data_IF_158636369572
#
_entry.id   IF_158636369572
#
_cell.length_a   1.000
_cell.length_b   1.000
_cell.length_c   1.000
_cell.angle_alpha   90.00
_cell.angle_beta   90.00
_cell.angle_gamma   90.00
#
_symmetry.space_group_name_H-M   'P 1'
#
loop_
_entity.id
_entity.type
_entity.pdbx_description
1 polymer ?
#
# COMPACT_ATOMS: atom_id res chain seq x y z
N UNK A 1 -16.15 -0.82 -3.82
CA UNK A 1 -16.85 0.74 -4.14
C UNK A 1 -18.09 0.88 -3.54
N UNK A 2 -19.02 -0.28 -4.85
CA UNK A 2 -20.85 -0.23 -4.26
C UNK A 2 -21.12 0.03 -2.76
N UNK A 3 -20.50 -1.06 -1.95
CA UNK A 3 -20.10 -1.08 -0.51
C UNK A 3 -20.20 0.34 0.13
N UNK A 4 -19.17 0.51 0.05
CA UNK A 4 -18.86 2.12 0.47
C UNK A 4 -19.79 3.22 0.28
N UNK A 5 -20.11 3.43 -1.21
CA UNK A 5 -21.30 4.24 -1.58
C UNK A 5 -22.38 3.80 -0.73
N UNK A 6 -22.78 2.86 -1.00
CA UNK A 6 -24.51 1.96 -0.11
C UNK A 6 -23.93 2.46 1.88
N UNK A 7 -22.81 2.13 2.11
CA UNK A 7 -22.29 2.53 3.53
C UNK A 7 -23.05 4.67 3.55
N UNK A 8 -22.28 5.06 3.12
CA UNK A 8 -21.76 6.04 3.29
C UNK A 8 -23.54 7.20 2.89
N UNK A 9 -24.40 6.50 1.96
CA UNK A 9 -25.72 6.75 1.86
C UNK A 9 -26.74 6.30 2.98
N UNK A 10 -26.15 5.03 3.45
CA UNK A 10 -27.04 4.30 4.65
C UNK A 10 -26.86 5.33 5.56
N UNK A 11 -25.67 5.64 6.51
CA UNK A 11 -25.30 6.65 7.19
C UNK A 11 -25.80 8.19 6.99
N UNK A 12 -25.85 8.82 5.85
CA UNK A 12 -26.33 9.79 5.60
C UNK A 12 -27.71 9.94 5.92
N UNK A 13 -28.65 8.99 5.47
CA UNK A 13 -30.27 8.27 5.62
C UNK A 13 -30.40 8.62 6.92
N UNK A 14 -29.83 8.05 7.87
CA UNK A 14 -29.96 7.63 8.98
C UNK A 14 -29.69 9.18 9.78
N UNK A 15 -29.07 10.12 9.06
CA UNK A 15 -27.79 11.51 10.54
C UNK A 15 -30.10 12.25 10.03
N UNK A 16 -30.35 12.15 8.42
CA UNK A 16 -31.36 12.82 8.27
C UNK A 16 -32.81 12.54 9.07
N UNK A 17 -32.73 11.26 9.15
CA UNK A 17 -33.89 10.63 10.20
C UNK A 17 -33.81 11.02 11.90
N UNK A 18 -32.58 11.09 11.77
CA UNK A 18 -32.36 11.52 13.29
C UNK A 18 -32.98 12.64 13.64
N UNK A 19 -32.47 13.95 12.54
CA UNK A 19 -32.47 15.85 12.44
C UNK A 19 -34.13 15.57 12.12
N UNK A 20 -34.73 14.64 11.81
CA UNK A 20 -35.98 14.97 11.44
C UNK A 20 -37.18 14.33 12.86
N UNK A 21 -36.31 13.75 13.13
CA UNK A 21 -37.05 13.46 14.53
C UNK A 21 -36.71 14.43 15.62
N UNK A 22 -35.58 15.09 15.68
CA UNK A 22 -35.52 16.24 16.23
C UNK A 22 -36.01 17.25 15.99
N UNK A 23 -36.29 17.63 15.28
CA UNK A 23 -37.35 18.97 14.58
C UNK A 23 -38.69 18.29 14.56
N UNK A 24 -39.26 16.73 14.64
CA UNK A 24 -40.20 17.34 14.71
C UNK A 24 -40.87 17.14 16.46
N UNK A 25 -39.40 16.55 17.68
CA UNK A 25 -39.19 16.79 19.06
C UNK A 25 -39.84 17.85 19.49
N UNK A 26 -38.61 18.97 18.42
CA UNK A 26 -38.75 20.69 18.83
C UNK A 26 -40.08 21.15 18.45
N UNK A 27 -40.84 20.66 17.75
CA UNK A 27 -42.14 21.08 17.32
C UNK A 27 -43.39 20.76 17.73
N UNK A 28 -43.18 20.03 19.03
CA UNK A 28 -44.42 19.36 19.90
C UNK A 28 -44.13 19.88 21.31
N UNK A 29 -44.11 21.69 21.69
CA UNK A 29 -45.09 21.73 22.73
C UNK A 29 -44.84 23.42 23.05
N UNK A 30 -46.66 23.80 23.41
CA UNK A 30 -46.84 25.16 23.65
C UNK A 30 -45.92 26.28 23.55
N UNK A 31 -46.49 27.38 23.12
CA UNK A 31 -45.71 28.57 22.54
C UNK A 31 -44.78 29.53 24.09
N UNK A 32 -44.18 28.72 24.97
CA UNK A 32 -43.57 29.47 26.18
C UNK A 32 -42.33 28.31 26.49
N UNK A 33 -42.27 27.18 24.94
CA UNK A 33 -40.80 26.10 25.79
C UNK A 33 -39.78 27.00 24.88
N UNK A 34 -38.63 27.37 25.71
CA UNK A 34 -37.29 27.95 25.17
C UNK A 34 -36.52 26.36 25.01
N UNK A 35 -36.05 26.97 23.37
CA UNK A 35 -34.80 25.99 22.83
C UNK A 35 -34.67 25.72 23.79
N UNK A 36 -34.21 24.47 23.98
CA UNK A 36 -33.23 23.45 24.52
C UNK A 36 -31.55 23.60 24.26
N UNK A 37 -30.58 24.02 24.50
CA UNK A 37 -29.40 24.50 23.85
C UNK A 37 -29.14 23.00 23.73
N UNK A 38 -29.47 22.10 24.41
CA UNK A 38 -28.42 20.49 23.58
C UNK A 38 -28.91 20.53 23.14
N UNK A 39 -30.23 20.06 22.50
CA UNK A 39 -30.97 19.64 21.35
C UNK A 39 -30.80 20.92 19.87
N UNK A 40 -30.38 21.96 19.91
CA UNK A 40 -29.46 23.05 18.91
C UNK A 40 -28.52 22.47 18.99
N UNK A 41 -27.43 22.34 19.67
CA UNK A 41 -26.19 21.81 19.64
C UNK A 41 -25.78 20.55 18.59
N UNK A 42 -26.78 19.70 18.96
CA UNK A 42 -26.85 18.73 18.67
C UNK A 42 -27.00 18.70 17.07
N UNK A 43 -28.40 19.36 16.91
CA UNK A 43 -28.62 19.45 15.90
C UNK A 43 -27.76 20.15 14.60
N UNK A 44 -26.66 21.08 15.58
CA UNK A 44 -25.67 21.93 14.76
C UNK A 44 -24.37 20.21 14.31
N UNK A 45 -24.00 19.53 15.39
CA UNK A 45 -23.34 18.50 15.14
C UNK A 45 -23.33 17.55 14.16
N UNK A 46 -25.08 16.98 14.03
CA UNK A 46 -25.14 16.05 12.94
C UNK A 46 -25.45 16.74 11.84
N UNK A 47 -25.71 18.14 11.72
CA UNK A 47 -25.60 18.64 10.48
C UNK A 47 -24.32 18.60 9.78
N UNK A 48 -23.11 19.37 10.77
CA UNK A 48 -21.84 19.22 11.15
C UNK A 48 -20.94 17.94 9.98
N UNK A 49 -21.98 16.58 10.46
CA UNK A 49 -21.53 15.22 10.22
C UNK A 49 -22.22 15.02 9.10
N UNK A 50 -23.32 15.58 8.69
CA UNK A 50 -24.02 15.34 7.36
C UNK A 50 -23.37 16.37 6.18
N UNK A 51 -23.04 17.83 6.27
CA UNK A 51 -21.74 17.74 5.55
C UNK A 51 -20.83 17.28 4.89
N UNK A 52 -20.00 16.37 6.28
CA UNK A 52 -18.31 15.71 5.91
C UNK A 52 -19.03 14.59 5.30
N UNK A 53 -20.60 14.05 5.06
CA UNK A 53 -20.39 12.87 4.12
C UNK A 53 -21.12 13.12 2.60
N UNK A 54 -21.38 14.48 2.72
CA UNK A 54 -22.00 14.89 1.31
C UNK A 54 -20.31 15.35 0.69
N UNK A 55 -19.53 16.09 1.23
CA UNK A 55 -18.56 16.41 0.24
C UNK A 55 -17.50 15.37 0.28
N UNK A 56 -17.72 13.96 1.05
CA UNK A 56 -17.01 12.70 0.58
C UNK A 56 -18.02 12.12 -0.69
N UNK A 57 -19.53 12.54 -0.75
CA UNK A 57 -20.05 11.74 -1.59
C UNK A 57 -19.85 12.54 -3.30
N UNK A 58 -19.46 13.99 -2.84
CA UNK A 58 -19.47 14.61 -4.45
C UNK A 58 -17.90 14.46 -4.76
N UNK A 59 -16.81 14.15 -3.96
CA UNK A 59 -15.97 13.62 -4.29
C UNK A 59 -15.90 11.99 -5.02
N UNK A 60 -16.47 11.11 -4.50
CA UNK A 60 -16.72 9.85 -5.12
C UNK A 60 -17.89 9.89 -6.09
N UNK A 61 -18.50 10.91 -6.59
CA UNK A 61 -19.32 11.60 -7.98
C UNK A 61 -18.71 12.16 -8.88
N UNK A 62 -17.70 12.41 -9.09
CA UNK A 62 -16.35 13.02 -9.67
C UNK A 62 -15.94 11.83 -10.33
N UNK A 63 -16.02 11.67 -12.02
CA UNK A 63 -15.07 10.60 -12.17
C UNK A 63 -13.78 10.74 -12.28
N UNK A 64 -13.26 11.84 -12.39
CA UNK A 64 -11.84 12.00 -12.11
C UNK A 64 -11.43 12.25 -10.84
N UNK A 65 -11.77 12.99 -9.84
CA UNK A 65 -11.59 12.83 -8.82
C UNK A 65 -11.64 11.67 -7.83
N UNK A 66 -12.90 10.72 -8.40
CA UNK A 66 -12.89 9.59 -7.58
C UNK A 66 -12.16 8.64 -8.90
N UNK A 67 -11.26 8.65 -9.66
CA UNK A 67 -10.24 7.93 -10.11
C UNK A 67 -8.86 8.16 -9.84
N UNK A 68 -8.19 9.47 -8.71
CA UNK A 68 -7.59 9.50 -7.87
C UNK A 68 -7.46 9.44 -6.81
N UNK A 69 -9.08 9.45 -6.03
CA UNK A 69 -9.16 9.04 -4.28
C UNK A 69 -8.79 7.45 -4.70
N UNK A 70 -9.09 6.81 -5.86
CA UNK A 70 -9.31 5.15 -5.87
C UNK A 70 -7.52 4.90 -6.11
N UNK A 71 -7.04 5.39 -6.74
CA UNK A 71 -5.74 5.03 -6.68
C UNK A 71 -5.05 5.63 -6.08
N UNK A 72 -5.11 6.31 -5.17
CA UNK A 72 -4.25 6.65 -3.50
C UNK A 72 -4.65 5.30 -2.28
N UNK A 73 -5.94 4.74 -2.44
CA UNK A 73 -6.27 3.87 -1.34
C UNK A 73 -6.86 2.87 -2.00
N UNK A 74 -6.61 2.18 -2.99
CA UNK A 74 -7.20 0.87 -3.82
C UNK A 74 -5.89 0.29 -4.39
N UNK A 75 -5.53 -0.92 -3.88
CA UNK A 75 -4.58 -1.86 -4.98
C UNK A 75 -5.14 -1.49 -6.12
N UNK A 76 -4.32 -0.87 -7.33
CA UNK A 76 -4.62 -0.71 -8.38
C UNK A 76 -4.78 -2.12 -8.87
N UNK A 77 -5.99 -2.26 -8.90
CA UNK A 77 -6.25 -3.49 -9.49
C UNK A 77 -6.00 -3.48 -10.87
N UNK A 78 -4.75 -4.26 -11.36
CA UNK A 78 -4.16 -4.21 -13.02
C UNK A 78 -5.28 -4.59 -13.60
N UNK A 79 -5.28 -3.88 -14.38
CA UNK A 79 -6.52 -3.66 -15.57
C UNK A 79 -5.80 -4.81 -15.97
N UNK A 80 -7.20 -5.54 -15.83
CA UNK A 80 -7.19 -6.99 -16.39
C UNK A 80 -6.11 -7.82 -16.86
N UNK A 81 -4.68 -7.83 -15.93
CA UNK A 81 -3.81 -8.75 -16.86
C UNK A 81 -4.34 -9.96 -17.50
N UNK A 82 -3.98 -10.24 -18.88
CA UNK A 82 -4.55 -11.64 -19.22
C UNK A 82 -3.44 -12.51 -18.29
N UNK A 83 -4.20 -13.60 -17.96
CA UNK A 83 -3.54 -15.15 -17.14
C UNK A 83 -2.66 -15.38 -18.26
N UNK A 84 -1.06 -14.37 -17.59
CA UNK A 84 0.06 -15.10 -18.13
C UNK A 84 -0.28 -16.67 -18.24
N UNK A 85 0.58 -17.09 -19.22
CA UNK A 85 0.20 -18.79 -19.10
C UNK A 85 1.58 -19.74 -18.38
N UNK A 86 2.07 -18.79 -17.87
CA UNK A 86 3.30 -19.36 -17.62
C UNK A 86 4.34 -18.26 -16.37
N UNK A 87 4.68 -18.73 -15.18
CA UNK A 87 5.14 -17.90 -14.54
C UNK A 87 6.75 -17.04 -15.02
N UNK A 88 6.66 -15.96 -14.69
CA UNK A 88 8.21 -15.28 -15.09
C UNK A 88 9.35 -15.04 -13.99
N UNK A 89 10.32 -15.17 -14.45
CA UNK A 89 11.56 -14.64 -13.84
C UNK A 89 11.81 -13.28 -14.48
N UNK A 90 11.74 -12.20 -13.81
CA UNK A 90 12.70 -11.00 -13.74
C UNK A 90 14.41 -10.95 -13.28
N UNK A 91 14.73 -10.84 -14.27
CA UNK A 91 16.22 -10.44 -13.87
C UNK A 91 16.44 -8.96 -14.46
N UNK A 92 16.86 -8.16 -13.15
CA UNK A 92 17.24 -7.18 -12.82
C UNK A 92 18.59 -6.64 -12.35
N UNK A 93 19.42 -6.32 -13.54
CA UNK A 93 20.56 -5.71 -13.90
C UNK A 93 21.16 -4.24 -14.31
N UNK A 94 21.93 -3.59 -13.80
CA UNK A 94 22.19 -2.48 -14.45
C UNK A 94 23.07 -2.56 -16.08
N UNK A 95 23.54 -3.75 -16.02
CA UNK A 95 23.99 -4.56 -17.06
C UNK A 95 23.85 -5.67 -17.56
N UNK A 96 23.89 -6.29 -18.44
CA UNK A 96 23.65 -8.01 -18.62
C UNK A 96 24.84 -8.63 -18.83
N UNK A 97 25.88 -8.79 -18.49
CA UNK A 97 27.02 -9.64 -18.98
C UNK A 97 26.99 -11.46 -18.97
N UNK A 98 27.80 -12.21 -19.59
CA UNK A 98 27.68 -13.31 -19.98
C UNK A 98 27.60 -14.30 -18.44
N UNK A 99 28.49 -13.46 -17.77
CA UNK A 99 28.53 -14.03 -15.94
C UNK A 99 26.87 -14.39 -15.62
N UNK A 100 26.01 -13.16 -15.72
CA UNK A 100 24.79 -13.18 -15.48
C UNK A 100 23.97 -14.22 -16.17
N UNK A 101 24.36 -14.03 -17.38
CA UNK A 101 23.72 -15.58 -18.03
C UNK A 101 23.83 -16.67 -17.54
N UNK A 102 25.19 -17.00 -17.66
CA UNK A 102 25.74 -17.56 -17.01
C UNK A 102 25.29 -18.30 -15.40
N UNK A 103 25.13 -17.80 -14.53
CA UNK A 103 24.62 -17.95 -13.49
C UNK A 103 22.95 -18.06 -13.20
N UNK A 104 22.31 -17.50 -14.30
CA UNK A 104 20.65 -17.59 -14.36
C UNK A 104 20.79 -19.25 -14.62
N UNK A 105 21.61 -19.72 -15.83
CA UNK A 105 20.91 -21.04 -16.48
C UNK A 105 21.41 -22.03 -15.32
N UNK A 106 22.24 -21.83 -14.25
CA UNK A 106 22.27 -22.85 -12.84
C UNK A 106 21.24 -22.50 -12.23
N UNK A 107 20.06 -21.95 -12.29
CA UNK A 107 18.83 -21.74 -11.57
C UNK A 107 18.24 -22.52 -12.26
N UNK A 108 17.37 -23.31 -12.04
CA UNK A 108 16.74 -24.72 -12.84
C UNK A 108 15.41 -23.18 -12.76
N UNK A 109 15.03 -22.63 -13.94
CA UNK A 109 14.25 -21.86 -14.55
C UNK A 109 13.17 -22.77 -16.26
N UNK A 110 12.96 -23.27 -15.69
CA UNK A 110 11.34 -23.78 -16.68
C UNK A 110 10.77 -22.66 -17.16
N UNK A 111 10.77 -21.06 -16.54
CA UNK A 111 9.94 -20.10 -16.45
C UNK A 111 10.96 -19.16 -17.57
N UNK A 112 9.79 -18.10 -17.91
CA UNK A 112 10.17 -17.14 -19.07
C UNK A 112 10.86 -16.12 -18.51
N UNK A 113 12.35 -15.71 -19.14
CA UNK A 113 12.85 -15.12 -18.18
C UNK A 113 12.69 -13.21 -18.96
N UNK A 114 12.85 -12.36 -18.33
CA UNK A 114 12.63 -11.17 -18.38
C UNK A 114 13.87 -9.94 -17.72
N UNK A 115 14.42 -9.46 -18.86
CA UNK A 115 15.26 -8.36 -18.54
C UNK A 115 15.09 -7.01 -18.02
N UNK A 116 15.52 -6.84 -17.17
CA UNK A 116 15.01 -5.44 -16.59
C UNK A 116 16.03 -4.30 -16.03
N UNK A 117 16.31 -3.03 -16.58
CA UNK A 117 17.28 -2.08 -15.99
C UNK A 117 17.01 -1.59 -14.71
N UNK A 118 15.80 -1.87 -13.86
CA UNK A 118 15.36 -1.58 -12.76
C UNK A 118 14.05 -2.31 -12.38
N UNK A 119 14.01 -2.14 -11.04
CA UNK A 119 13.40 -3.54 -10.28
C UNK A 119 11.79 -2.79 -10.15
N UNK A 120 11.20 -1.65 -10.54
CA UNK A 120 9.87 -1.09 -10.25
C UNK A 120 8.76 -1.37 -11.30
N UNK A 121 9.27 -1.57 -12.66
CA UNK A 121 8.49 -2.56 -13.09
C UNK A 121 8.17 -4.04 -12.82
N UNK A 122 9.58 -5.12 -12.72
CA UNK A 122 9.21 -6.59 -11.85
C UNK A 122 8.26 -6.10 -10.40
N UNK A 123 8.11 -5.37 -9.61
CA UNK A 123 7.82 -5.19 -8.64
C UNK A 123 6.37 -4.61 -8.23
N UNK A 124 6.29 -4.05 -10.23
CA UNK A 124 4.53 -3.33 -9.97
C UNK A 124 3.77 -4.66 -11.34
N UNK A 125 4.50 -5.59 -11.94
CA UNK A 125 4.45 -6.52 -13.03
C UNK A 125 3.75 -7.36 -12.75
N UNK A 126 4.53 -8.14 -11.71
CA UNK A 126 4.36 -9.77 -10.74
C UNK A 126 2.99 -9.75 -10.53
N UNK A 127 3.52 -11.21 -11.08
CA UNK A 127 1.59 -11.89 -10.56
C UNK A 127 2.40 -13.23 -9.94
N UNK A 128 1.58 -14.12 -9.12
CA UNK A 128 1.80 -15.08 -8.39
C UNK A 128 2.51 -16.43 -8.88
N UNK A 129 3.61 -16.58 -8.57
CA UNK A 129 4.81 -17.36 -8.70
C UNK A 129 5.73 -16.77 -9.84
N UNK A 130 5.46 -15.50 -9.88
CA UNK A 130 6.66 -14.64 -10.59
C UNK A 130 8.07 -14.85 -9.48
N UNK A 131 9.16 -15.06 -10.06
CA UNK A 131 10.38 -14.42 -9.31
C UNK A 131 11.25 -13.09 -10.27
N UNK A 132 11.51 -12.25 -9.04
CA UNK A 132 12.42 -10.99 -9.21
C UNK A 132 13.77 -11.45 -8.95
N UNK A 133 14.72 -11.92 -10.02
CA UNK A 133 16.24 -11.95 -9.10
C UNK A 133 16.97 -10.31 -9.90
N UNK A 134 17.71 -9.90 -8.58
CA UNK A 134 17.87 -7.93 -8.49
C UNK A 134 19.47 -8.62 -8.37
N UNK A 135 20.63 -7.97 -9.51
CA UNK A 135 21.87 -8.49 -9.45
C UNK A 135 22.42 -7.14 -8.90
N UNK A 136 23.99 -7.17 -8.30
CA UNK A 136 24.03 -6.01 -7.69
C UNK A 136 24.54 -4.20 -8.23
N UNK A 137 24.41 -3.35 -7.93
CA UNK A 137 24.21 -2.33 -8.34
C UNK A 137 23.26 -1.18 -7.50
N UNK A 138 23.43 -0.22 -7.20
CA UNK A 138 21.77 1.03 -6.49
C UNK A 138 21.43 1.62 -7.42
N UNK A 139 20.18 1.12 -7.27
CA UNK A 139 18.55 1.58 -8.17
C UNK A 139 18.40 2.47 -7.31
N UNK A 140 18.19 3.62 -7.85
CA UNK A 140 17.41 4.41 -7.67
C UNK A 140 15.67 4.21 -7.92
N UNK A 141 14.57 4.54 -6.63
CA UNK A 141 13.19 3.89 -7.22
C UNK A 141 12.68 5.34 -6.74
N UNK A 142 11.37 5.82 -7.37
CA UNK A 142 10.50 6.37 -7.22
C UNK A 142 9.48 5.89 -6.47
N UNK A 143 9.56 4.64 -6.43
CA UNK A 143 8.56 3.70 -5.71
C UNK A 143 9.07 2.10 -5.95
N UNK A 144 8.70 1.26 -5.24
CA UNK A 144 8.08 -0.20 -5.34
C UNK A 144 6.96 -0.55 -5.74
N UNK A 145 5.97 0.01 -5.07
CA UNK A 145 4.54 0.26 -5.64
C UNK A 145 4.05 -0.65 -4.59
N UNK A 146 3.11 -1.70 -5.01
CA UNK A 146 2.31 -2.53 -4.60
C UNK A 146 3.07 -3.88 -4.71
N UNK A 147 2.85 -4.95 -4.18
CA UNK A 147 2.74 -6.02 -4.62
C UNK A 147 1.38 -6.89 -4.06
N UNK A 148 0.85 -7.50 -4.81
CA UNK A 148 -0.45 -7.85 -4.95
C UNK A 148 -0.89 -9.54 -5.24
N UNK A 149 0.61 -10.11 -5.53
CA UNK A 149 0.52 -11.62 -5.48
C UNK A 149 1.45 -11.98 -4.77
N UNK A 150 1.86 -13.20 -4.67
CA UNK A 150 2.92 -14.46 -3.81
C UNK A 150 4.09 -14.09 -4.31
N UNK A 151 5.08 -13.58 -4.74
CA UNK A 151 5.82 -13.73 -5.35
C UNK A 151 7.43 -13.89 -4.51
N UNK A 152 8.66 -14.38 -5.24
CA UNK A 152 10.12 -14.61 -4.32
C UNK A 152 10.95 -13.20 -5.06
N UNK A 153 11.12 -12.37 -4.12
CA UNK A 153 11.94 -11.08 -4.53
C UNK A 153 13.74 -11.82 -3.98
N UNK A 154 14.62 -11.81 -4.63
CA UNK A 154 16.43 -12.38 -4.49
C UNK A 154 17.13 -11.66 -5.04
N UNK A 155 18.01 -11.41 -3.88
CA UNK A 155 19.50 -10.44 -4.75
C UNK A 155 20.46 -11.44 -4.28
N UNK A 156 21.09 -10.93 -5.92
CA UNK A 156 22.13 -12.30 -6.53
C UNK A 156 23.67 -11.50 -5.95
N UNK A 157 24.44 -11.61 -5.01
CA UNK A 157 25.55 -11.01 -4.57
C UNK A 157 25.13 -11.14 -2.97
N UNK A 158 26.32 -9.64 -2.47
CA UNK A 158 25.78 -9.20 -1.18
C UNK A 158 24.88 -8.59 -0.86
N UNK A 159 23.79 -8.53 -0.01
CA UNK A 159 23.12 -7.20 0.38
C UNK A 159 23.80 -6.34 0.42
N UNK A 160 24.65 -5.64 0.48
CA UNK A 160 24.68 -4.37 0.52
C UNK A 160 25.70 -3.67 -0.71
N UNK A 161 25.65 -4.48 -1.84
CA UNK A 161 25.50 -4.02 -2.97
C UNK A 161 24.55 -4.07 -3.97
N UNK A 162 23.56 -4.72 -3.37
CA UNK A 162 22.28 -4.49 -3.95
C UNK A 162 20.72 -3.55 -3.27
N UNK A 163 21.12 -2.17 -3.69
CA UNK A 163 20.75 -1.34 -2.93
C UNK A 163 19.33 -0.88 -3.69
N UNK A 164 18.46 -1.04 -3.13
CA UNK A 164 17.51 -0.31 -3.64
C UNK A 164 17.02 1.30 -2.87
N UNK A 165 17.42 2.53 -3.79
CA UNK A 165 16.97 3.85 -3.07
C UNK A 165 15.98 4.15 -3.17
N UNK A 166 15.05 5.11 -2.09
CA UNK A 166 14.06 5.70 -2.11
C UNK A 166 14.37 6.83 -3.17
N UNK A 167 13.56 7.23 -4.40
CA UNK A 167 14.20 8.87 -4.80
C UNK A 167 12.74 9.60 -4.74
N UNK A 168 12.05 9.04 -5.48
CA UNK A 168 10.48 9.86 -5.52
C UNK A 168 9.52 10.43 -4.53
N UNK A 169 8.19 10.59 -4.61
CA UNK A 169 7.73 11.70 -4.50
C UNK A 169 6.67 10.62 -3.32
N UNK A 170 6.77 9.13 -3.23
CA UNK A 170 5.53 8.50 -2.27
C UNK A 170 6.17 9.02 -1.04
N UNK A 171 5.28 8.51 0.02
CA UNK A 171 4.99 8.21 1.22
C UNK A 171 5.50 7.02 1.56
N UNK A 172 5.59 6.15 0.98
CA UNK A 172 5.73 4.27 1.17
C UNK A 172 6.45 4.54 -0.31
N UNK A 173 7.58 3.23 0.49
CA UNK A 173 8.81 2.97 -0.60
C UNK A 173 8.42 1.90 -1.38
N UNK A 174 8.20 0.42 -0.17
CA UNK A 174 7.41 -0.81 -1.03
C UNK A 174 5.84 -0.91 0.21
N UNK A 175 4.70 -1.40 -0.69
CA UNK A 175 3.45 -2.05 0.05
C UNK A 175 3.31 -3.18 -0.28
N UNK A 176 3.12 -4.10 0.60
CA UNK A 176 3.05 -5.45 0.73
C UNK A 176 1.25 -5.74 0.74
N UNK A 177 0.81 -6.80 -0.05
CA UNK A 177 -0.56 -6.71 0.31
C UNK A 177 -0.72 -8.10 -0.50
N UNK A 178 -0.17 -9.26 0.06
CA UNK A 178 -0.52 -10.62 -0.43
C UNK A 178 -0.68 -11.70 0.37
N UNK A 179 -1.27 -12.44 0.35
CA UNK A 179 -0.70 -14.08 0.98
C UNK A 179 0.31 -14.38 1.86
N UNK A 180 1.82 -14.30 1.06
CA UNK A 180 3.05 -14.61 1.45
C UNK A 180 4.18 -14.32 0.24
N UNK A 181 4.67 -13.16 0.58
CA UNK A 181 5.71 -12.04 -0.28
C UNK A 181 7.06 -12.86 0.40
N UNK A 182 7.89 -12.90 -0.19
CA UNK A 182 9.69 -13.61 0.32
C UNK A 182 10.55 -12.40 -0.22
N UNK A 183 11.06 -11.34 0.24
CA UNK A 183 11.97 -10.76 -0.02
C UNK A 183 13.67 -10.81 0.62
N UNK A 184 15.04 -11.47 -0.19
CA UNK A 184 15.80 -11.88 0.38
C UNK A 184 17.17 -10.94 -0.18
N UNK A 185 18.17 -10.55 0.74
CA UNK A 185 19.57 -10.60 0.08
C UNK A 185 19.35 -9.17 -0.93
N UNK A 186 18.83 -8.30 0.03
CA UNK A 186 18.70 -6.47 -0.63
C UNK A 186 18.76 -5.68 0.25
N UNK A 187 19.05 -4.52 0.00
CA UNK A 187 19.29 -3.11 0.78
C UNK A 187 17.73 -2.11 0.26
N UNK A 188 17.11 -2.07 1.38
CA UNK A 188 16.29 -0.88 0.95
C UNK A 188 16.45 0.58 1.28
N UNK A 189 17.27 1.37 0.94
CA UNK A 189 17.06 2.95 1.84
C UNK A 189 16.41 3.77 1.59
N UNK A 190 15.67 3.82 2.52
CA UNK A 190 14.79 5.06 2.60
C UNK A 190 15.41 6.68 2.75
N UNK A 191 14.53 7.69 2.26
CA UNK A 191 14.74 8.82 1.78
C UNK A 191 13.89 9.50 3.10
N UNK A 192 14.55 10.85 2.92
CA UNK A 192 13.98 11.81 4.47
C UNK A 192 12.21 11.83 3.87
N UNK A 193 11.67 11.95 4.79
CA UNK A 193 10.47 12.76 4.87
C UNK A 193 9.55 11.20 4.03
N UNK A 194 10.02 9.88 3.83
CA UNK A 194 9.14 8.83 3.86
C UNK A 194 8.25 8.62 5.03
N UNK A 195 6.95 8.20 5.08
CA UNK A 195 5.89 7.49 6.40
C UNK A 195 7.00 6.45 6.58
N UNK A 196 6.56 5.76 5.84
CA UNK A 196 7.57 4.04 5.78
C UNK A 196 8.42 3.51 4.74
N UNK A 197 9.58 2.61 5.15
CA UNK A 197 10.10 2.39 4.30
C UNK A 197 8.84 0.82 3.05
N UNK A 198 8.59 0.09 4.63
CA UNK A 198 7.56 -0.58 4.03
C UNK A 198 6.26 -0.82 4.98
N UNK A 199 5.45 -1.03 4.41
CA UNK A 199 3.67 -0.65 4.75
C UNK A 199 3.48 -2.42 4.43
N UNK A 200 2.66 -3.42 5.12
CA UNK A 200 2.21 -4.55 5.47
C UNK A 200 0.71 -4.62 5.72
N UNK A 201 0.16 -4.67 4.43
CA UNK A 201 -1.20 -4.35 4.33
C UNK A 201 -2.08 -5.06 4.49
N UNK A 202 -1.74 -6.71 4.39
CA UNK A 202 -2.59 -7.62 4.59
C UNK A 202 -1.17 -9.08 4.46
N UNK A 203 -1.38 -10.39 5.06
CA UNK A 203 -0.95 -11.28 4.82
C UNK A 203 0.58 -11.21 5.29
N UNK A 204 1.48 -12.15 5.09
CA UNK A 204 2.56 -12.37 5.49
C UNK A 204 4.10 -12.00 4.61
N UNK A 205 4.86 -11.02 5.45
CA UNK A 205 6.08 -10.68 4.12
C UNK A 205 7.59 -11.27 4.92
N UNK A 206 8.04 -12.12 4.80
CA UNK A 206 9.52 -12.62 5.15
C UNK A 206 10.69 -11.82 4.45
N UNK A 207 11.24 -11.19 5.33
CA UNK A 207 12.75 -10.44 4.81
C UNK A 207 13.63 -11.26 5.58
N UNK A 208 14.41 -11.86 4.53
CA UNK A 208 15.93 -12.24 5.23
C UNK A 208 17.40 -11.72 4.70
N UNK A 209 17.85 -12.24 5.29
CA UNK A 209 19.45 -11.33 4.97
C UNK A 209 18.62 -9.94 4.52
N UNK A 210 18.26 -8.82 5.05
CA UNK A 210 18.14 -7.74 4.30
C UNK A 210 18.64 -6.95 4.88
N UNK A 211 18.90 -5.77 4.42
CA UNK A 211 19.35 -4.42 5.27
C UNK A 211 18.38 -3.23 4.77
N UNK A 212 17.64 -2.71 5.64
CA UNK A 212 16.50 -1.60 5.93
C UNK A 212 17.17 -0.92 6.50
N UNK A 213 17.62 0.31 5.48
CA UNK A 213 18.02 1.32 5.64
C UNK A 213 17.01 2.45 6.17
N UNK A 214 16.50 2.70 7.54
CA UNK A 214 15.28 3.34 7.37
C UNK A 214 15.40 4.92 8.21
N UNK A 215 16.51 4.98 8.25
CA UNK A 215 16.97 6.32 9.50
C UNK A 215 16.60 7.76 9.04
N UNK A 216 15.69 7.74 7.85
CA UNK A 216 15.56 8.77 7.36
C UNK A 216 13.68 8.97 7.12
N UNK A 217 12.96 7.70 7.58
CA UNK A 217 11.88 7.89 7.50
C UNK A 217 11.35 8.00 8.63
N UNK A 218 10.05 8.25 8.91
CA UNK A 218 9.48 8.13 10.00
C UNK A 218 8.91 6.43 11.05
N UNK A 219 8.84 5.65 10.02
CA UNK A 219 8.88 4.49 10.52
C UNK A 219 9.55 3.55 9.59
N UNK A 220 9.97 2.10 10.09
CA UNK A 220 10.55 1.39 9.57
C UNK A 220 10.13 0.34 8.65
N UNK A 221 9.06 -0.40 9.55
CA UNK A 221 8.13 -1.43 9.06
C UNK A 221 6.71 -0.82 9.67
N UNK A 222 5.96 -1.09 8.96
CA UNK A 222 4.38 -0.86 9.32
C UNK A 222 3.57 -1.79 8.88
N UNK A 223 3.46 -2.22 10.49
CA UNK A 223 1.99 -3.72 9.67
C UNK A 223 0.77 -3.34 10.33
N UNK A 224 -0.22 -3.35 9.42
CA UNK A 224 -1.64 -3.43 9.75
C UNK A 224 -2.35 -4.35 10.34
N UNK A 225 -3.44 -3.96 10.94
CA UNK A 225 -4.26 -5.36 11.58
C UNK A 225 -4.38 -6.93 11.08
N UNK A 226 -3.90 -7.73 11.51
CA UNK A 226 -4.01 -9.06 10.76
C UNK A 226 -2.99 -8.66 9.90
N UNK A 227 -1.58 -8.26 9.35
CA UNK A 227 -0.51 -8.46 8.89
C UNK A 227 0.75 -9.20 9.52
N UNK A 228 1.56 -9.72 9.29
CA UNK A 228 2.69 -10.34 10.20
C UNK A 228 3.97 -10.10 9.19
N UNK A 229 5.27 -9.50 9.77
CA UNK A 229 6.53 -10.07 8.92
C UNK A 229 7.12 -10.47 10.29
N UNK A 230 8.12 -11.30 9.24
CA UNK A 230 9.04 -12.28 9.66
C UNK A 230 10.45 -12.11 9.01
N UNK A 231 11.24 -11.73 10.04
CA UNK A 231 12.62 -10.91 9.92
C UNK A 231 13.50 -11.76 10.54
N UNK A 232 14.47 -12.79 9.33
CA UNK A 232 15.50 -13.22 9.87
C UNK A 232 16.98 -13.04 8.91
N UNK A 233 17.68 -13.20 9.85
CA UNK A 233 19.39 -12.64 9.70
C UNK A 233 19.29 -10.73 8.92
N UNK A 234 18.46 -10.09 9.68
CA UNK A 234 18.23 -9.06 8.48
C UNK A 234 18.60 -8.21 9.88
N UNK A 235 19.10 -6.88 9.02
CA UNK A 235 19.46 -5.42 9.74
C UNK A 235 18.51 -4.37 9.23
N UNK A 236 17.65 -3.80 10.74
CA UNK A 236 16.53 -2.58 10.52
C UNK A 236 17.55 -1.32 11.39
N UNK A 237 17.79 -0.50 10.40
CA UNK A 237 18.72 0.57 10.99
C UNK A 237 17.50 2.10 10.65
N UNK A 238 17.13 1.90 12.36
CA UNK A 238 16.75 3.21 12.81
C UNK A 238 15.05 4.00 11.91
N UNK A 239 14.46 2.90 12.44
CA UNK A 239 13.32 3.89 12.35
C UNK A 239 12.31 2.47 13.37
N UNK A 240 11.18 3.47 14.04
CA UNK A 240 10.06 2.12 15.07
C UNK A 240 9.63 1.33 14.05
N UNK A 241 9.21 0.05 14.66
CA UNK A 241 8.19 -0.67 13.97
C UNK A 241 7.26 -0.10 14.31
N UNK A 242 5.82 -0.39 13.63
CA UNK A 242 4.65 0.11 14.50
C UNK A 242 4.00 -0.79 13.84
N UNK A 243 2.52 -1.27 14.87
CA UNK A 243 1.75 -2.30 14.56
C UNK A 243 0.50 -1.28 15.01
N UNK A 244 -0.59 -1.18 13.73
CA UNK A 244 -1.59 -1.25 14.11
C UNK A 244 -2.35 -2.09 14.32
N UNK A 245 -3.33 -2.33 15.75
CA UNK A 245 -4.07 -3.03 16.43
C UNK A 245 -5.68 -2.68 15.79
#
# INVERSE_FOLDING_TARGET
MISKIKSVLKEGSRINKELENLYSDMHVSDSEAEINEEDLMHSVALRKKLGKLQAKMEMLENPVIRSFVTKKYSPTKALRKQPKSSPVTYVVAKQFSKDIVEKLLSFETTSILEFQHNPESPFKYSSAGDRIYIFPGVYQCDTLGWIESDISVQGIGLNTDIVLEATGNSEVLLNCCAEKIKIENISLIAKSDLLSAIVVHHGEVVLKNCIIDSNKAEIGILLLSGSEALVESSVICSSSVSVCL
#
